data_IF_144599938621
#
_entry.id   IF_144599938621
#
_cell.length_a   1.000
_cell.length_b   1.000
_cell.length_c   1.000
_cell.angle_alpha   90.00
_cell.angle_beta   90.00
_cell.angle_gamma   90.00
#
_symmetry.space_group_name_H-M   'P 1'
#
loop_
_entity.id
_entity.type
_entity.pdbx_description
1 polymer ?
#
# COMPACT_ATOMS: atom_id res chain seq x y z
N UNK A 1 -27.39 -12.67 20.72
CA UNK A 1 -27.32 -11.85 21.62
C UNK A 1 -25.95 -10.81 21.06
N UNK A 2 -25.56 -11.45 20.23
CA UNK A 2 -24.36 -10.84 19.19
C UNK A 2 -25.35 -9.61 18.37
N UNK A 3 -26.07 -9.98 17.77
CA UNK A 3 -27.03 -9.14 16.89
C UNK A 3 -27.41 -7.50 17.29
N UNK A 4 -27.77 -7.33 18.77
CA UNK A 4 -27.65 -6.38 19.25
C UNK A 4 -26.44 -5.65 19.78
N UNK A 5 -25.41 -6.28 20.10
CA UNK A 5 -24.05 -5.69 20.33
C UNK A 5 -23.38 -5.38 19.28
N UNK A 6 -23.69 -5.41 18.16
CA UNK A 6 -22.87 -5.00 16.68
C UNK A 6 -23.93 -3.80 16.48
N UNK A 7 -25.29 -4.08 16.59
CA UNK A 7 -26.03 -2.68 16.08
C UNK A 7 -25.71 -0.96 17.09
N UNK A 8 -25.57 -1.44 18.78
CA UNK A 8 -24.59 -0.62 19.64
C UNK A 8 -23.76 0.09 19.00
N UNK A 9 -22.71 -1.03 18.97
CA UNK A 9 -21.21 -0.45 18.64
C UNK A 9 -21.26 -0.15 17.00
N UNK A 10 -22.05 -0.42 16.14
CA UNK A 10 -22.43 0.35 15.07
C UNK A 10 -22.80 2.09 15.03
N UNK A 11 -24.38 1.95 15.96
CA UNK A 11 -24.78 3.28 16.46
C UNK A 11 -23.49 4.10 17.21
N UNK A 12 -22.65 3.80 17.80
CA UNK A 12 -21.80 4.42 18.39
C UNK A 12 -20.78 5.27 17.71
N UNK A 13 -19.93 4.34 16.42
CA UNK A 13 -19.71 4.66 15.28
C UNK A 13 -20.18 6.03 14.71
N UNK A 14 -22.00 5.85 14.34
CA UNK A 14 -22.21 6.72 13.49
C UNK A 14 -22.80 8.21 14.32
N UNK A 15 -22.74 8.14 15.67
CA UNK A 15 -23.12 9.30 15.98
C UNK A 15 -21.69 9.77 16.48
N UNK A 16 -20.56 9.20 16.18
CA UNK A 16 -19.30 9.70 16.88
C UNK A 16 -18.60 9.63 18.45
N UNK A 17 -19.67 8.61 18.80
CA UNK A 17 -19.35 8.06 20.46
C UNK A 17 -18.40 7.46 20.22
N UNK A 18 -17.61 6.88 19.23
CA UNK A 18 -16.72 5.96 19.10
C UNK A 18 -15.77 6.09 17.92
N UNK A 19 -14.35 6.08 17.57
CA UNK A 19 -13.43 5.51 16.46
C UNK A 19 -13.89 4.55 16.10
N UNK A 20 -13.97 4.07 14.90
CA UNK A 20 -13.47 2.83 14.27
C UNK A 20 -11.79 2.11 14.80
N UNK A 21 -11.50 1.44 15.22
CA UNK A 21 -10.14 0.60 15.05
C UNK A 21 -9.68 0.60 12.98
N UNK A 22 -10.33 0.88 12.16
CA UNK A 22 -9.90 0.96 11.46
C UNK A 22 -9.21 2.50 11.00
N UNK A 23 -10.08 4.06 11.48
CA UNK A 23 -9.73 4.94 11.53
C UNK A 23 -8.73 5.13 12.54
N UNK A 24 -8.12 4.71 13.71
CA UNK A 24 -7.25 4.49 14.62
C UNK A 24 -5.88 4.42 13.64
N UNK A 25 -6.12 2.87 12.81
CA UNK A 25 -4.86 2.73 12.45
C UNK A 25 -4.64 3.10 10.56
N UNK A 26 -5.09 3.62 10.55
CA UNK A 26 -5.16 5.02 9.31
C UNK A 26 -4.10 5.80 9.66
N UNK A 27 -5.04 6.39 11.11
CA UNK A 27 -3.96 7.73 11.80
C UNK A 27 -2.38 7.20 12.25
N UNK A 28 -2.67 6.10 12.71
CA UNK A 28 -1.28 5.62 12.78
C UNK A 28 -0.37 5.13 11.50
N UNK A 29 -1.30 5.01 10.36
CA UNK A 29 -0.32 4.74 9.38
C UNK A 29 0.14 6.18 8.41
N UNK A 30 -0.51 7.01 8.54
CA UNK A 30 -0.35 8.45 8.10
C UNK A 30 0.62 8.79 8.93
N UNK A 31 0.30 8.73 10.47
CA UNK A 31 1.89 9.13 11.09
C UNK A 31 3.11 8.88 11.23
N UNK A 32 3.41 7.45 11.03
CA UNK A 32 4.20 6.99 10.30
C UNK A 32 4.72 7.41 8.73
N UNK A 33 3.56 7.40 8.33
CA UNK A 33 3.90 8.08 6.66
C UNK A 33 4.42 7.03 5.67
N UNK A 34 3.26 5.41 6.18
CA UNK A 34 3.30 4.25 5.58
C UNK A 34 2.18 3.89 5.12
N UNK A 35 1.70 2.55 4.81
CA UNK A 35 0.35 2.37 4.08
C UNK A 35 0.00 1.63 4.97
N UNK A 36 -1.62 1.33 4.77
CA UNK A 36 -2.13 0.59 6.25
C UNK A 36 -1.63 -0.46 6.22
N UNK A 37 -1.67 -0.96 4.96
CA UNK A 37 -1.34 -2.35 4.69
C UNK A 37 0.06 -2.99 5.10
N UNK A 38 1.07 -1.77 4.99
CA UNK A 38 2.40 -1.55 6.26
C UNK A 38 2.12 -2.14 6.96
N UNK A 39 1.31 -1.13 7.95
CA UNK A 39 1.13 -1.00 9.18
C UNK A 39 0.59 -2.39 9.67
N UNK A 40 -0.30 -2.90 9.59
CA UNK A 40 -0.85 -3.96 9.79
C UNK A 40 0.02 -5.27 9.37
N UNK A 41 1.16 -5.23 8.52
CA UNK A 41 1.76 -6.32 8.00
C UNK A 41 1.39 -7.34 7.43
N UNK A 42 0.44 -6.84 6.39
CA UNK A 42 -0.07 -7.65 5.72
C UNK A 42 -0.59 -7.04 3.86
N UNK A 43 -0.58 -7.91 3.09
CA UNK A 43 -0.30 -7.18 1.76
C UNK A 43 1.13 -7.17 1.11
N UNK A 44 0.97 -6.98 -0.41
CA UNK A 44 2.65 -7.19 -1.48
C UNK A 44 2.98 -5.36 -0.83
N UNK A 45 2.52 -4.47 -0.02
CA UNK A 45 3.10 -3.25 0.16
C UNK A 45 3.82 -3.29 1.53
N UNK A 46 3.32 -3.94 2.19
CA UNK A 46 4.17 -4.26 3.08
C UNK A 46 5.48 -4.32 3.56
N UNK A 47 6.41 -4.87 2.66
CA UNK A 47 7.48 -4.76 2.51
C UNK A 47 8.27 -3.47 2.07
N UNK A 48 7.50 -2.78 1.32
CA UNK A 48 8.31 -1.80 0.40
C UNK A 48 8.85 -0.80 1.48
N UNK A 49 10.15 -0.06 1.29
CA UNK A 49 10.49 1.23 2.06
C UNK A 49 9.83 2.12 2.08
N UNK A 50 9.71 3.35 2.12
CA UNK A 50 9.29 4.62 2.25
C UNK A 50 9.97 5.34 1.11
N UNK A 51 11.27 4.80 0.69
CA UNK A 51 11.40 5.63 -0.32
C UNK A 51 11.39 4.95 -1.92
N UNK A 52 10.80 3.53 -1.95
CA UNK A 52 10.64 2.69 -2.71
C UNK A 52 9.22 3.54 -3.31
N UNK A 53 8.10 3.17 -2.13
CA UNK A 53 6.94 4.08 -2.16
C UNK A 53 7.01 5.57 -3.02
N UNK A 54 7.69 6.29 -2.73
CA UNK A 54 8.05 7.64 -3.46
C UNK A 54 8.01 7.52 -4.56
N UNK A 55 9.08 6.75 -4.86
CA UNK A 55 9.91 6.93 -6.24
C UNK A 55 8.43 6.63 -7.47
N UNK A 56 7.62 5.14 -7.10
CA UNK A 56 6.52 4.69 -7.70
C UNK A 56 5.50 5.78 -7.69
N UNK A 57 5.02 6.70 -6.54
CA UNK A 57 4.21 7.99 -6.29
C UNK A 57 4.98 8.92 -7.55
N UNK A 58 6.43 9.12 -7.77
CA UNK A 58 6.71 10.62 -8.40
C UNK A 58 6.73 9.95 -9.84
N UNK A 59 6.63 8.33 -10.30
CA UNK A 59 6.56 7.73 -11.77
C UNK A 59 5.24 8.08 -11.79
N UNK A 60 4.34 7.66 -11.32
CA UNK A 60 2.72 7.83 -11.67
C UNK A 60 2.20 9.44 -12.46
N UNK A 61 3.11 10.30 -11.87
CA UNK A 61 3.14 11.61 -11.67
C UNK A 61 3.66 12.44 -13.30
N UNK A 62 4.76 11.54 -13.89
CA UNK A 62 5.18 11.99 -14.81
C UNK A 62 3.87 11.87 -16.17
N UNK A 63 4.41 12.68 -17.42
CA UNK A 63 4.03 12.68 -18.50
C UNK A 63 4.00 11.40 -18.97
N UNK A 64 2.79 10.83 -20.30
CA UNK A 64 2.64 9.60 -20.47
C UNK A 64 3.65 9.31 -21.26
N UNK A 65 4.19 9.58 -22.21
CA UNK A 65 5.85 9.43 -23.26
C UNK A 65 6.85 9.26 -21.98
N UNK A 66 6.88 10.36 -21.02
CA UNK A 66 7.81 9.71 -19.97
C UNK A 66 7.47 8.33 -19.33
N UNK A 67 6.14 8.16 -18.59
CA UNK A 67 6.10 7.44 -18.22
C UNK A 67 6.09 6.14 -18.16
N UNK A 68 5.95 5.71 -20.20
CA UNK A 68 5.88 4.55 -20.82
C UNK A 68 7.25 4.36 -20.69
N UNK A 69 8.42 4.79 -21.14
CA UNK A 69 9.70 5.25 -21.13
C UNK A 69 10.41 4.16 -19.33
N UNK A 70 9.96 4.85 -18.80
CA UNK A 70 10.35 4.44 -17.47
C UNK A 70 10.22 2.74 -16.88
N UNK A 71 8.84 2.79 -17.16
CA UNK A 71 7.85 1.09 -17.87
C UNK A 71 8.90 0.56 -18.41
N UNK A 72 9.23 0.29 -19.42
CA UNK A 72 9.98 0.16 -20.88
C UNK A 72 11.33 -0.61 -20.14
N UNK A 73 12.01 0.45 -19.17
CA UNK A 73 13.38 0.53 -18.87
C UNK A 73 13.45 -0.77 -17.63
N UNK A 74 12.06 -0.60 -16.47
CA UNK A 74 11.78 -1.51 -15.77
C UNK A 74 12.05 -3.08 -15.83
N UNK A 75 10.77 -2.84 -17.12
CA UNK A 75 10.84 -4.50 -17.26
C UNK A 75 11.55 -5.22 -18.32
N UNK A 76 12.60 -4.62 -18.98
CA UNK A 76 13.70 -4.99 -19.74
C UNK A 76 14.78 -5.41 -18.54
N UNK A 77 14.56 -4.64 -17.41
CA UNK A 77 15.56 -5.36 -16.88
C UNK A 77 15.43 -6.31 -15.79
N UNK A 78 14.35 -6.09 -15.21
CA UNK A 78 13.54 -7.33 -14.94
C UNK A 78 13.70 -8.96 -15.34
N UNK A 79 13.40 -8.57 -16.54
CA UNK A 79 12.92 -10.06 -17.78
C UNK A 79 14.35 -10.25 -17.74
N UNK A 80 15.60 -9.43 -18.29
CA UNK A 80 17.03 -9.73 -18.71
C UNK A 80 17.74 -10.32 -17.38
N UNK A 81 17.84 -9.94 -16.20
CA UNK A 81 17.69 -10.65 -14.76
C UNK A 81 17.18 -12.13 -14.43
N UNK A 82 15.98 -12.09 -14.94
CA UNK A 82 15.47 -13.60 -14.80
C UNK A 82 16.10 -14.36 -15.94
N UNK A 83 15.96 -14.26 -16.88
CA UNK A 83 16.79 -14.81 -18.25
C UNK A 83 18.12 -15.22 -17.52
N UNK A 84 19.08 -13.88 -17.41
CA UNK A 84 20.69 -14.46 -16.42
C UNK A 84 20.61 -15.20 -15.52
N UNK A 85 19.88 -15.63 -14.56
CA UNK A 85 18.98 -16.32 -13.89
C UNK A 85 18.93 -18.05 -13.89
N UNK A 86 18.00 -17.70 -14.80
CA UNK A 86 17.57 -19.01 -15.13
C UNK A 86 18.56 -20.06 -16.58
N UNK A 87 19.62 -19.11 -17.11
CA UNK A 87 20.84 -19.39 -18.22
C UNK A 87 21.95 -20.02 -16.92
N UNK A 88 22.20 -19.53 -15.70
CA UNK A 88 23.31 -19.79 -14.74
C UNK A 88 22.55 -20.49 -13.80
N UNK A 89 21.89 -21.40 -13.44
CA UNK A 89 21.26 -22.45 -12.95
C UNK A 89 21.37 -23.60 -14.22
#
# INVERSE_FOLDING_TARGET
>A
MESNVYREIIGKYERGDATPFIDFAKRIADALGVSLDYLVGEGINAHFDKKTLQRIQDIEKLDEDTKEKVYFLIDNIIQNTKAKKAFNS
#
